data_IF_647264908959
#
_entry.id   IF_647264908959
#
_cell.length_a   1.000
_cell.length_b   1.000
_cell.length_c   1.000
_cell.angle_alpha   90.00
_cell.angle_beta   90.00
_cell.angle_gamma   90.00
#
_symmetry.space_group_name_H-M   'P 1'
#
loop_
_entity.id
_entity.type
_entity.pdbx_description
1 polymer ?
#
# COMPACT_ATOMS: atom_id res chain seq x y z
N UNK A 1 -23.85 -2.31 7.50
CA UNK A 1 -23.42 -3.03 8.07
C UNK A 1 -22.74 -2.95 9.46
N UNK A 2 -22.44 -3.86 10.49
CA UNK A 2 -22.01 -3.74 11.57
C UNK A 2 -20.61 -3.12 11.36
N UNK A 3 -20.03 -2.51 12.05
CA UNK A 3 -18.62 -1.52 11.58
C UNK A 3 -18.00 -2.46 13.02
N UNK A 4 -17.04 -3.48 12.29
CA UNK A 4 -16.56 -3.77 13.46
C UNK A 4 -15.46 -2.45 13.34
N UNK A 5 -14.60 -2.25 14.94
CA UNK A 5 -13.66 -2.01 15.44
C UNK A 5 -12.44 -1.57 14.30
N UNK A 6 -12.69 -0.29 13.48
CA UNK A 6 -11.63 -0.21 12.47
C UNK A 6 -10.15 0.15 13.53
N UNK A 7 -8.79 -0.27 12.97
CA UNK A 7 -7.69 0.09 13.68
C UNK A 7 -6.89 0.99 12.33
N UNK A 8 -7.02 2.30 13.20
CA UNK A 8 -6.41 3.17 12.41
C UNK A 8 -4.80 2.86 12.28
N UNK A 9 -3.98 3.67 11.13
CA UNK A 9 -2.62 3.88 10.98
C UNK A 9 -1.86 3.78 12.19
N UNK A 10 -1.94 5.15 12.82
CA UNK A 10 -1.49 5.66 14.36
C UNK A 10 -1.79 4.45 14.85
N UNK A 11 -2.80 3.59 15.54
CA UNK A 11 -3.08 2.49 16.50
C UNK A 11 -1.96 1.03 15.75
N UNK A 12 -1.75 0.55 14.86
CA UNK A 12 -1.50 -0.38 13.84
C UNK A 12 0.03 0.17 14.79
N UNK A 13 0.39 1.87 14.38
CA UNK A 13 1.78 1.73 14.77
C UNK A 13 2.15 2.13 16.33
N UNK A 14 1.34 1.89 17.11
CA UNK A 14 1.42 1.69 18.57
C UNK A 14 1.60 0.05 18.89
N UNK A 15 1.24 -0.35 18.12
CA UNK A 15 0.61 -1.83 18.00
C UNK A 15 2.20 -2.49 17.94
N UNK A 16 2.96 -1.96 16.66
CA UNK A 16 4.20 -2.19 16.06
C UNK A 16 5.40 -1.83 17.21
N UNK A 17 5.03 -0.91 18.11
CA UNK A 17 5.96 0.22 19.15
C UNK A 17 6.36 -1.09 19.90
N UNK A 18 4.64 -1.51 20.59
CA UNK A 18 4.41 -3.17 21.76
C UNK A 18 5.36 -4.18 21.05
N UNK A 19 6.08 -4.30 19.77
CA UNK A 19 6.91 -5.41 18.97
C UNK A 19 8.22 -5.44 19.01
N UNK A 20 8.26 -3.95 18.73
CA UNK A 20 9.85 -3.42 18.54
C UNK A 20 10.04 -3.93 20.27
N UNK A 21 9.55 -2.96 21.29
CA UNK A 21 10.00 -3.13 22.47
C UNK A 21 9.81 -4.42 22.75
N UNK A 22 9.00 -5.56 22.51
CA UNK A 22 9.38 -7.17 22.61
C UNK A 22 11.03 -7.67 22.43
N UNK A 23 10.81 -7.29 20.68
CA UNK A 23 12.11 -7.82 20.31
C UNK A 23 13.30 -7.22 20.75
N UNK A 24 13.24 -5.90 21.15
CA UNK A 24 14.86 -4.99 22.16
C UNK A 24 14.32 -6.21 23.53
N UNK A 25 13.70 -6.32 23.96
CA UNK A 25 13.90 -7.13 25.56
C UNK A 25 14.29 -8.34 25.38
N UNK A 26 13.81 -9.06 24.44
CA UNK A 26 14.06 -10.80 24.12
C UNK A 26 15.21 -10.94 23.55
N UNK A 27 16.18 -9.72 23.05
CA UNK A 27 17.38 -9.95 22.77
C UNK A 27 18.47 -8.73 23.08
N UNK A 28 18.01 -8.33 24.22
CA UNK A 28 18.52 -7.70 24.98
C UNK A 28 19.09 -6.24 24.75
N UNK A 29 18.92 -6.08 23.58
CA UNK A 29 19.48 -4.43 22.81
C UNK A 29 18.28 -3.78 21.92
N UNK A 30 18.16 -2.69 22.59
CA UNK A 30 17.64 -1.80 21.42
C UNK A 30 17.90 -1.57 20.36
N UNK A 31 19.64 -1.08 20.17
CA UNK A 31 20.31 -1.86 18.86
C UNK A 31 19.97 -2.44 17.97
N UNK A 32 20.53 -4.18 18.53
CA UNK A 32 19.53 -5.20 18.01
C UNK A 32 18.38 -4.95 17.20
N UNK A 33 17.50 -4.84 17.72
CA UNK A 33 15.96 -4.53 17.41
C UNK A 33 15.93 -3.30 16.30
N UNK A 34 16.96 -2.18 16.32
CA UNK A 34 16.75 -1.08 15.24
C UNK A 34 17.49 -1.82 14.07
N UNK A 35 18.39 -3.10 14.12
CA UNK A 35 19.49 -3.38 13.21
C UNK A 35 18.66 -4.42 12.50
N UNK A 36 17.59 -5.32 13.25
CA UNK A 36 16.58 -6.09 12.74
C UNK A 36 15.42 -5.62 11.53
N UNK A 37 15.34 -4.60 12.55
CA UNK A 37 13.95 -3.71 11.91
C UNK A 37 14.38 -3.09 10.42
N UNK A 38 15.81 -2.74 10.18
CA UNK A 38 16.13 -2.06 8.95
C UNK A 38 16.56 -2.89 8.04
N UNK A 39 16.14 -4.57 7.99
CA UNK A 39 16.42 -5.27 7.35
C UNK A 39 14.69 -6.23 6.63
N UNK A 40 14.01 -5.45 7.51
CA UNK A 40 12.26 -5.58 7.55
C UNK A 40 11.87 -4.73 6.11
N UNK A 41 10.97 -5.55 4.97
CA UNK A 41 10.30 -4.28 3.93
C UNK A 41 8.70 -4.01 5.00
N UNK A 42 8.90 -2.96 4.81
CA UNK A 42 7.57 -2.16 5.34
C UNK A 42 6.53 -2.10 3.88
N UNK A 43 5.54 -3.04 4.05
CA UNK A 43 4.38 -2.81 3.25
C UNK A 43 2.85 -2.28 3.67
N UNK A 44 2.79 -1.13 3.16
CA UNK A 44 1.76 -0.17 3.17
C UNK A 44 0.65 0.02 2.51
N UNK A 45 -0.40 -0.20 2.25
CA UNK A 45 -1.98 -0.03 2.20
C UNK A 45 -2.71 0.08 2.92
N UNK A 46 -3.42 1.60 2.31
CA UNK A 46 -4.20 2.39 3.16
C UNK A 46 -4.99 3.29 2.59
N UNK A 47 -5.86 4.01 2.85
CA UNK A 47 -6.45 5.02 1.71
C UNK A 47 -8.30 5.02 1.64
N UNK A 48 -8.19 3.44 0.88
CA UNK A 48 -9.47 2.81 0.43
C UNK A 48 -10.69 3.45 1.27
N UNK A 49 -10.19 2.86 2.89
CA UNK A 49 -11.49 2.31 3.55
C UNK A 49 -11.72 4.35 3.68
N UNK A 50 -11.03 5.09 3.71
CA UNK A 50 -11.02 6.66 4.11
C UNK A 50 -11.95 7.09 2.69
N UNK A 51 -12.02 6.84 1.55
CA UNK A 51 -12.63 7.50 0.72
C UNK A 51 -14.08 5.87 0.69
N UNK A 52 -14.14 4.91 0.63
CA UNK A 52 -15.40 4.11 0.91
C UNK A 52 -16.16 4.42 1.85
N UNK A 53 -15.35 4.51 2.81
CA UNK A 53 -16.32 4.09 4.34
C UNK A 53 -16.35 5.61 4.95
N UNK A 54 -16.03 6.32 4.30
CA UNK A 54 -15.80 8.19 5.12
C UNK A 54 -16.24 9.06 4.31
N UNK A 55 -14.92 9.22 3.25
CA UNK A 55 -15.50 10.43 2.37
C UNK A 55 -17.05 10.52 1.36
N UNK A 56 -17.18 9.53 0.61
CA UNK A 56 -18.35 9.20 -0.05
C UNK A 56 -19.31 8.39 0.53
N UNK A 57 -19.50 9.27 2.15
CA UNK A 57 -20.78 8.40 2.92
C UNK A 57 -21.03 9.68 3.44
N UNK A 58 -21.57 10.31 3.11
CA UNK A 58 -22.01 11.53 4.01
C UNK A 58 -23.13 11.66 4.79
N UNK A 59 -24.09 10.71 4.67
CA UNK A 59 -25.08 9.98 5.57
C UNK A 59 -24.60 9.94 6.98
N UNK A 60 -23.64 9.32 7.12
CA UNK A 60 -22.18 9.01 8.33
C UNK A 60 -21.14 9.62 9.09
N UNK A 61 -20.42 10.51 7.94
CA UNK A 61 -19.74 10.89 8.25
C UNK A 61 -19.68 12.81 6.92
N UNK A 62 -19.31 13.78 8.04
CA UNK A 62 -19.22 15.05 7.52
C UNK A 62 -18.18 15.60 6.56
N UNK A 63 -17.34 14.92 6.07
CA UNK A 63 -16.19 15.06 5.65
C UNK A 63 -15.80 15.42 4.28
N UNK A 64 -17.18 14.86 3.56
CA UNK A 64 -17.03 15.62 2.18
C UNK A 64 -18.00 16.99 1.77
N UNK A 65 -18.34 17.43 3.54
CA UNK A 65 -18.64 18.86 3.96
C UNK A 65 -17.34 19.94 4.32
N UNK A 66 -16.84 19.19 4.56
CA UNK A 66 -15.80 20.03 5.40
C UNK A 66 -14.32 20.38 4.16
N UNK A 67 -14.26 19.42 3.43
CA UNK A 67 -13.04 18.87 2.83
C UNK A 67 -13.61 18.55 0.89
N UNK A 68 -12.65 19.58 0.23
CA UNK A 68 -12.55 18.90 -1.03
C UNK A 68 -11.79 17.94 -0.92
N UNK A 69 -11.89 16.73 -2.63
CA UNK A 69 -11.47 15.66 -2.46
C UNK A 69 -9.86 15.92 -2.66
N UNK A 70 -9.00 17.10 -3.50
CA UNK A 70 -7.89 17.44 -2.97
C UNK A 70 -7.41 17.72 -1.91
N UNK A 71 -8.34 18.25 -1.00
CA UNK A 71 -7.70 18.59 0.77
C UNK A 71 -8.11 17.62 1.20
N UNK A 72 -8.87 16.52 1.10
CA UNK A 72 -8.94 15.08 1.92
C UNK A 72 -7.93 14.30 1.48
N UNK A 73 -7.52 14.21 -0.02
CA UNK A 73 -6.02 13.53 -0.47
C UNK A 73 -5.14 14.52 0.07
N UNK A 74 -4.59 15.62 0.18
CA UNK A 74 -3.88 16.08 1.25
C UNK A 74 -3.34 15.72 2.56
N UNK A 75 -5.16 16.02 2.77
CA UNK A 75 -4.92 15.50 4.71
C UNK A 75 -4.59 14.01 4.81
N UNK A 76 -5.14 13.38 4.17
CA UNK A 76 -4.52 12.06 3.98
C UNK A 76 -3.43 11.35 3.72
N UNK A 77 -2.27 12.19 2.75
CA UNK A 77 -1.13 12.26 2.81
C UNK A 77 -0.14 12.50 3.42
N UNK A 78 -0.31 13.45 4.55
CA UNK A 78 0.02 14.38 5.63
C UNK A 78 0.38 13.45 6.94
N UNK A 79 -1.16 13.16 6.71
CA UNK A 79 -0.90 11.83 8.30
C UNK A 79 -0.33 10.56 7.52
N UNK A 80 0.24 10.00 6.65
CA UNK A 80 0.58 8.61 6.39
C UNK A 80 2.28 9.49 6.49
N UNK A 81 2.39 10.79 5.74
CA UNK A 81 3.90 11.09 6.00
C UNK A 81 4.30 10.90 7.61
N UNK A 82 3.65 11.43 8.42
CA UNK A 82 3.91 11.51 10.01
C UNK A 82 3.72 9.87 10.26
N UNK A 83 3.25 9.00 9.94
CA UNK A 83 3.05 7.91 10.73
C UNK A 83 4.57 7.09 9.73
N UNK A 84 4.87 7.39 8.67
CA UNK A 84 6.00 6.93 7.90
C UNK A 84 7.27 7.00 8.58
N UNK A 85 7.53 8.22 9.30
CA UNK A 85 8.43 9.25 9.89
C UNK A 85 8.93 8.66 11.03
N UNK A 86 7.57 8.21 11.90
CA UNK A 86 7.52 7.17 13.12
C UNK A 86 8.29 5.88 12.91
N UNK A 87 7.67 5.49 11.66
CA UNK A 87 8.03 3.86 11.79
C UNK A 87 9.58 4.03 11.44
N UNK A 88 10.14 5.29 10.59
CA UNK A 88 11.66 5.29 9.95
C UNK A 88 12.29 5.10 11.96
N UNK A 89 11.88 6.18 12.36
CA UNK A 89 12.36 6.65 13.84
C UNK A 89 12.86 5.12 14.73
N UNK A 90 11.55 4.12 14.33
CA UNK A 90 11.53 3.26 14.78
C UNK A 90 12.47 1.91 14.26
N UNK A 91 13.79 2.70 13.28
CA UNK A 91 14.30 1.69 12.93
C UNK A 91 13.75 1.08 11.32
N UNK A 92 12.82 1.08 10.67
CA UNK A 92 12.35 1.00 9.38
C UNK A 92 13.11 1.68 8.42
N UNK A 93 13.38 1.00 7.20
CA UNK A 93 14.28 2.02 6.04
C UNK A 93 13.90 1.36 4.66
N UNK A 94 12.94 0.07 4.58
CA UNK A 94 12.73 0.04 3.36
C UNK A 94 10.84 -0.03 3.15
N UNK A 95 10.47 0.75 2.41
CA UNK A 95 9.14 0.80 2.54
C UNK A 95 8.40 0.40 0.87
N UNK A 96 7.77 0.02 0.64
CA UNK A 96 6.92 -0.42 -0.36
C UNK A 96 5.04 0.43 0.10
N UNK A 97 4.90 1.78 -0.69
CA UNK A 97 3.50 2.30 -0.37
C UNK A 97 2.75 1.37 -1.61
N UNK A 98 1.51 1.17 -1.34
CA UNK A 98 0.76 0.94 -2.15
C UNK A 98 -0.05 1.79 -2.47
N UNK A 99 -0.21 2.16 -4.07
CA UNK A 99 -1.49 2.99 -4.33
C UNK A 99 -2.87 2.67 -4.26
N UNK A 100 -3.89 3.86 -4.33
CA UNK A 100 -5.16 3.15 -4.90
C UNK A 100 -5.15 2.28 -5.99
N UNK A 101 -6.33 1.44 -5.51
CA UNK A 101 -6.94 0.86 -6.94
C UNK A 101 -8.35 1.70 -7.69
N UNK A 102 -8.78 1.98 -8.10
CA UNK A 102 -9.74 2.55 -8.70
C UNK A 102 -11.06 2.11 -8.67
N UNK A 103 -11.25 2.36 -7.51
CA UNK A 103 -12.78 1.95 -6.46
C UNK A 103 -13.74 2.31 -7.13
N UNK A 104 -13.99 3.59 -7.95
CA UNK A 104 -15.10 3.80 -8.12
C UNK A 104 -15.47 2.50 -9.57
N UNK A 105 -14.81 1.49 -9.78
CA UNK A 105 -14.85 0.33 -10.83
C UNK A 105 -15.35 -0.52 -9.99
N UNK A 106 -15.44 -0.55 -8.43
CA UNK A 106 -16.27 -1.82 -7.41
C UNK A 106 -17.03 -2.09 -7.95
N UNK A 107 -17.75 -3.14 -7.79
CA UNK A 107 -19.16 -3.70 -7.50
C UNK A 107 -20.13 -3.07 -6.90
N UNK A 108 -19.66 -2.55 -5.88
CA UNK A 108 -20.59 -2.60 -4.75
C UNK A 108 -20.61 -0.54 -4.71
N UNK A 109 -19.33 0.22 -5.84
CA UNK A 109 -19.92 1.56 -6.33
C UNK A 109 -20.88 1.42 -7.17
N UNK A 110 -20.33 1.05 -8.29
CA UNK A 110 -21.03 0.88 -9.63
C UNK A 110 -22.74 0.30 -9.14
N UNK A 111 -23.27 -0.38 -8.48
CA UNK A 111 -24.40 -0.70 -7.95
C UNK A 111 -25.05 0.21 -7.50
N UNK A 112 -24.34 0.60 -6.16
CA UNK A 112 -25.09 1.91 -5.58
C UNK A 112 -25.54 3.40 -6.15
N UNK A 113 -24.57 3.64 -7.87
CA UNK A 113 -24.82 4.57 -8.44
C UNK A 113 -25.70 4.11 -9.54
N UNK A 114 -25.81 3.06 -9.89
CA UNK A 114 -26.75 2.04 -10.68
C UNK A 114 -26.21 2.86 -12.28
N UNK A 115 -25.35 2.33 -12.52
CA UNK A 115 -24.02 2.75 -13.63
C UNK A 115 -24.14 1.47 -14.47
N UNK A 116 -24.83 0.89 -14.76
CA UNK A 116 -25.27 -0.83 -15.36
C UNK A 116 -23.69 -1.30 -15.91
N UNK A 117 -22.42 -1.40 -14.53
CA UNK A 117 -21.03 -2.12 -15.32
C UNK A 117 -20.40 -0.67 -15.17
N UNK A 118 -20.43 0.45 -15.44
CA UNK A 118 -19.55 1.74 -15.37
C UNK A 118 -18.71 2.11 -14.51
N UNK A 119 -17.96 2.57 -14.54
CA UNK A 119 -16.95 2.99 -13.12
C UNK A 119 -17.38 4.79 -12.91
N UNK A 120 -17.74 4.59 -11.77
CA UNK A 120 -17.96 5.72 -11.00
C UNK A 120 -16.66 7.12 -11.31
N UNK A 121 -16.47 7.96 -12.27
CA UNK A 121 -15.36 8.07 -12.73
C UNK A 121 -15.15 9.59 -11.39
N UNK A 122 -15.43 9.90 -11.25
CA UNK A 122 -15.95 11.03 -9.82
C UNK A 122 -14.94 10.50 -8.91
N UNK A 123 -15.03 8.89 -8.34
CA UNK A 123 -14.32 8.23 -7.33
C UNK A 123 -12.87 7.63 -7.68
N UNK A 124 -12.76 7.24 -9.12
CA UNK A 124 -11.24 6.92 -9.70
C UNK A 124 -10.57 8.26 -9.68
N UNK A 125 -11.10 9.73 -10.15
CA UNK A 125 -10.03 10.31 -10.22
C UNK A 125 -9.67 10.74 -8.77
N UNK A 126 -10.63 10.73 -7.36
CA UNK A 126 -10.36 10.46 -5.84
C UNK A 126 -8.87 9.57 -5.99
N UNK A 127 -9.08 8.52 -6.45
CA UNK A 127 -7.80 7.57 -5.98
C UNK A 127 -6.39 7.82 -6.98
N UNK A 128 -6.64 8.56 -8.36
CA UNK A 128 -5.42 8.72 -8.79
C UNK A 128 -4.91 10.14 -8.29
N UNK A 129 -5.81 11.21 -7.59
CA UNK A 129 -5.33 12.11 -7.36
C UNK A 129 -4.43 11.56 -5.84
N UNK A 130 -4.84 11.15 -5.42
CA UNK A 130 -4.01 10.54 -3.76
C UNK A 130 -3.00 9.78 -4.20
N UNK A 131 -2.56 8.93 -5.61
CA UNK A 131 -1.97 8.36 -6.23
C UNK A 131 -0.80 9.22 -6.66
N UNK A 132 -1.04 10.04 -7.11
CA UNK A 132 -0.43 11.52 -7.45
C UNK A 132 0.83 11.62 -6.64
N UNK A 133 0.09 12.49 -5.19
CA UNK A 133 0.07 13.08 -4.23
C UNK A 133 1.04 12.24 -2.95
N UNK A 134 0.69 10.81 -3.69
CA UNK A 134 1.69 9.46 -2.70
C UNK A 134 3.05 9.62 -3.38
N UNK A 135 3.12 9.75 -4.69
CA UNK A 135 4.39 9.40 -5.91
C UNK A 135 5.21 10.86 -5.65
N UNK A 136 4.53 12.14 -5.47
CA UNK A 136 5.78 13.06 -4.96
C UNK A 136 5.53 12.39 -3.57
N UNK A 137 5.08 12.26 -2.25
CA UNK A 137 5.51 11.76 -1.20
C UNK A 137 6.87 11.09 -1.05
N UNK A 138 6.99 9.99 -1.98
CA UNK A 138 7.76 9.11 -2.38
C UNK A 138 9.00 9.33 -2.80
N UNK A 139 9.13 10.62 -3.83
CA UNK A 139 9.85 11.52 -4.23
C UNK A 139 10.77 12.43 -2.91
N UNK A 140 9.76 12.73 -2.23
CA UNK A 140 10.47 14.16 -1.16
C UNK A 140 11.46 13.11 -0.28
N UNK A 141 10.62 11.80 0.09
CA UNK A 141 11.54 10.92 1.16
C UNK A 141 12.39 10.29 0.68
N UNK A 142 12.96 9.79 -0.59
CA UNK A 142 14.13 9.40 -0.95
C UNK A 142 14.92 10.61 -1.62
N UNK A 143 14.35 11.71 -1.70
CA UNK A 143 15.66 12.88 -1.35
C UNK A 143 16.06 13.14 0.02
N UNK A 144 15.23 13.14 1.25
CA UNK A 144 15.31 13.46 2.84
C UNK A 144 16.06 12.17 2.96
N UNK A 145 15.54 11.07 2.69
CA UNK A 145 16.30 9.74 3.18
C UNK A 145 17.59 9.14 2.42
N UNK A 146 18.03 9.97 1.43
CA UNK A 146 18.75 9.34 0.10
C UNK A 146 19.63 8.02 0.65
N UNK A 147 20.58 8.61 2.43
CA UNK A 147 21.77 8.31 2.15
C UNK A 147 21.18 6.22 2.95
N UNK A 148 20.40 6.49 3.36
CA UNK A 148 19.72 5.20 4.89
C UNK A 148 18.49 4.27 4.71
N UNK A 149 17.52 5.07 3.64
CA UNK A 149 16.29 4.44 3.42
C UNK A 149 15.72 4.63 1.94
N UNK A 150 14.76 4.18 1.41
CA UNK A 150 13.87 3.63 0.62
C UNK A 150 12.87 3.58 0.32
N UNK A 151 11.85 4.12 -0.34
CA UNK A 151 10.40 3.95 -0.19
C UNK A 151 9.82 3.82 -2.19
N UNK A 152 9.59 3.25 -2.08
CA UNK A 152 8.78 2.84 -3.53
C UNK A 152 7.37 2.80 -3.75
N UNK A 153 6.02 2.91 -4.34
CA UNK A 153 5.35 3.20 -4.59
C UNK A 153 4.51 1.97 -6.25
N UNK A 154 3.88 1.13 -5.41
CA UNK A 154 3.07 0.40 -6.39
C UNK A 154 1.81 1.21 -7.22
N UNK A 155 1.52 1.43 -8.27
CA UNK A 155 0.46 1.19 -8.99
C UNK A 155 -0.38 -0.08 -9.06
N UNK A 156 -1.86 0.11 -8.65
CA UNK A 156 -2.65 -0.96 -9.05
C UNK A 156 -3.04 -1.29 -10.61
N UNK A 157 -3.18 -1.90 -10.86
CA UNK A 157 -3.61 -2.21 -12.25
C UNK A 157 -5.04 -1.64 -12.38
N UNK A 158 -5.34 -0.75 -13.57
CA UNK A 158 -6.53 -0.63 -13.65
C UNK A 158 -7.80 -1.49 -14.74
N UNK A 159 -8.81 -1.45 -13.82
CA UNK A 159 -9.89 -2.47 -14.62
C UNK A 159 -9.67 -2.85 -16.49
N UNK A 160 -9.42 -2.09 -17.25
CA UNK A 160 -9.25 -1.76 -18.60
C UNK A 160 -8.06 -3.13 -18.89
N UNK A 161 -6.92 -3.27 -18.11
CA UNK A 161 -6.41 -4.08 -18.13
C UNK A 161 -6.69 -5.62 -17.63
N UNK A 162 -7.77 -6.18 -17.49
CA UNK A 162 -8.64 -7.58 -17.31
C UNK A 162 -8.53 -8.26 -18.01
N UNK A 163 -7.60 -8.28 -18.63
CA UNK A 163 -7.16 -9.58 -19.74
C UNK A 163 -7.25 -10.76 -19.15
N UNK A 164 -7.85 -11.87 -19.91
CA UNK A 164 -8.36 -12.96 -19.31
C UNK A 164 -9.05 -13.32 -17.65
N UNK A 165 -9.93 -12.05 -17.80
CA UNK A 165 -11.00 -12.14 -16.94
C UNK A 165 -12.37 -11.73 -17.60
N UNK A 166 -13.24 -12.89 -17.23
CA UNK A 166 -14.38 -12.50 -18.03
C UNK A 166 -15.83 -12.35 -17.08
N UNK A 167 -15.44 -11.81 -16.19
CA UNK A 167 -16.77 -11.24 -15.03
C UNK A 167 -15.28 -10.09 -14.32
N UNK A 168 -15.69 -8.33 -14.74
CA UNK A 168 -15.05 -7.12 -14.44
C UNK A 168 -15.90 -6.72 -13.10
N UNK A 169 -17.08 -7.00 -13.35
CA UNK A 169 -18.51 -5.73 -13.06
C UNK A 169 -19.36 -6.57 -11.63
N UNK A 170 -19.07 -7.56 -11.50
CA UNK A 170 -19.32 -8.39 -10.16
C UNK A 170 -18.48 -9.19 -9.46
N UNK A 171 -18.92 -9.20 -8.23
CA UNK A 171 -18.97 -10.18 -7.34
C UNK A 171 -19.17 -11.54 -7.14
N UNK A 172 -17.81 -12.24 -7.70
CA UNK A 172 -17.74 -13.64 -7.51
C UNK A 172 -18.75 -14.56 -5.86
N UNK A 173 -18.70 -13.69 -4.64
CA UNK A 173 -19.76 -13.78 -3.69
C UNK A 173 -20.11 -12.94 -2.83
N UNK A 174 -21.15 -12.32 -3.48
CA UNK A 174 -22.26 -11.42 -2.95
C UNK A 174 -22.49 -10.95 -1.72
N UNK A 175 -22.12 -9.87 -1.58
CA UNK A 175 -22.66 -9.57 -0.08
C UNK A 175 -22.22 -10.04 0.89
N UNK A 176 -20.45 -10.08 0.67
CA UNK A 176 -19.69 -10.71 1.69
C UNK A 176 -19.03 -11.60 2.06
N UNK A 177 -19.69 -12.58 0.96
CA UNK A 177 -19.95 -14.14 1.32
C UNK A 177 -20.33 -14.98 2.89
N UNK A 178 -21.69 -14.36 2.89
CA UNK A 178 -22.40 -14.72 4.33
C UNK A 178 -22.19 -16.36 3.93
N UNK A 179 -22.09 -16.63 5.39
CA UNK A 179 -22.59 -18.20 5.52
C UNK A 179 -23.56 -19.15 5.45
N UNK A 180 -23.85 -19.62 4.10
CA UNK A 180 -25.11 -20.47 3.59
C UNK A 180 -24.61 -19.86 1.96
N UNK A 181 -24.21 -18.93 1.51
CA UNK A 181 -24.05 -18.32 -0.12
C UNK A 181 -22.95 -19.43 -0.60
N UNK A 182 -23.40 -19.45 -1.83
CA UNK A 182 -22.23 -20.29 -2.69
C UNK A 182 -21.45 -19.35 -3.87
N UNK A 183 -19.99 -19.31 -3.55
CA UNK A 183 -19.17 -18.59 -4.46
C UNK A 183 -19.63 -18.69 -6.10
N UNK A 184 -19.22 -18.31 -6.80
CA UNK A 184 -19.05 -18.45 -8.35
C UNK A 184 -18.42 -19.69 -8.31
N UNK A 185 -18.52 -20.52 -9.54
CA UNK A 185 -18.15 -22.16 -9.74
C UNK A 185 -16.48 -22.15 -10.16
N UNK A 186 -15.99 -20.78 -10.76
CA UNK A 186 -14.58 -20.67 -10.78
C UNK A 186 -14.25 -18.91 -10.84
N UNK A 187 -13.82 -18.57 -9.51
CA UNK A 187 -13.18 -17.06 -9.38
C UNK A 187 -12.07 -16.77 -9.71
N UNK A 188 -11.36 -17.63 -10.54
CA UNK A 188 -10.12 -17.36 -11.26
C UNK A 188 -10.80 -16.23 -12.64
N UNK A 189 -11.98 -16.73 -13.26
CA UNK A 189 -12.55 -15.91 -13.88
C UNK A 189 -13.37 -14.52 -13.52
N UNK A 190 -12.93 -14.01 -12.37
CA UNK A 190 -13.54 -12.65 -12.12
C UNK A 190 -12.62 -11.61 -10.97
N UNK A 191 -12.75 -10.38 -11.43
CA UNK A 191 -11.83 -9.35 -10.56
C UNK A 191 -11.63 -9.07 -9.38
N UNK A 192 -13.38 -9.51 -9.38
CA UNK A 192 -13.93 -9.66 -7.71
C UNK A 192 -14.24 -10.39 -7.27
N UNK A 193 -13.16 -10.64 -5.95
CA UNK A 193 -14.28 -11.95 -4.99
C UNK A 193 -15.20 -11.62 -4.33
N UNK A 194 -15.72 -10.27 -3.56
CA UNK A 194 -17.02 -9.98 -2.64
C UNK A 194 -17.29 -8.37 -3.39
N UNK A 195 -17.80 -7.74 -3.31
CA UNK A 195 -18.67 -6.63 -3.52
C UNK A 195 -17.17 -5.30 -4.13
N UNK A 196 -15.72 -5.41 -2.75
CA UNK A 196 -15.26 -4.38 -3.25
C UNK A 196 -13.86 -5.06 -3.06
N UNK A 197 -13.26 -6.13 -2.83
CA UNK A 197 -12.33 -7.28 -2.42
C UNK A 197 -11.86 -7.46 -4.23
N UNK A 198 -10.35 -7.50 -4.45
CA UNK A 198 -10.23 -8.49 -5.47
C UNK A 198 -10.07 -10.00 -4.65
N UNK A 199 -10.24 -10.79 -6.54
CA UNK A 199 -9.90 -12.28 -6.33
C UNK A 199 -8.27 -12.46 -5.81
N UNK A 200 -8.01 -14.01 -5.88
CA UNK A 200 -6.79 -14.06 -5.76
C UNK A 200 -6.02 -14.13 -6.79
N UNK A 201 -6.54 -13.93 -7.96
CA UNK A 201 -5.91 -14.00 -9.78
C UNK A 201 -5.59 -12.27 -10.07
N UNK A 202 -6.43 -11.72 -9.37
CA UNK A 202 -6.27 -10.19 -9.90
C UNK A 202 -4.85 -9.76 -8.91
N UNK A 203 -4.63 -10.12 -7.19
CA UNK A 203 -4.13 -10.00 -6.77
C UNK A 203 -2.62 -10.83 -7.43
N UNK A 204 -2.65 -11.93 -7.97
CA UNK A 204 -1.69 -12.39 -8.65
C UNK A 204 -0.96 -11.45 -9.43
N UNK A 205 -2.24 -10.96 -10.96
CA UNK A 205 -1.74 -9.78 -11.93
C UNK A 205 -1.06 -9.15 -11.10
N UNK A 206 -1.07 -8.41 -10.42
CA UNK A 206 -0.55 -7.09 -9.32
C UNK A 206 0.82 -7.56 -8.79
N UNK A 207 0.93 -8.53 -8.39
CA UNK A 207 1.81 -8.97 -7.48
C UNK A 207 3.35 -8.77 -8.24
N UNK A 208 3.30 -9.69 -9.43
CA UNK A 208 4.31 -10.13 -10.15
C UNK A 208 4.55 -8.50 -10.66
N UNK A 209 4.15 -7.97 -11.11
CA UNK A 209 4.83 -7.03 -11.79
C UNK A 209 5.31 -5.71 -10.89
N UNK A 210 4.79 -5.92 -9.26
CA UNK A 210 5.16 -5.27 -8.18
C UNK A 210 6.71 -5.49 -7.97
N UNK A 211 6.66 -7.13 -8.07
CA UNK A 211 8.32 -7.83 -7.49
C UNK A 211 8.89 -7.50 -8.65
N UNK A 212 8.49 -8.22 -9.82
CA UNK A 212 9.74 -7.92 -10.83
C UNK A 212 8.81 -6.82 -12.25
N UNK A 213 9.63 -5.89 -12.57
CA UNK A 213 9.28 -4.72 -13.19
C UNK A 213 9.70 -4.77 -14.70
N UNK A 214 10.21 -5.80 -14.93
CA UNK A 214 10.49 -6.31 -16.63
C UNK A 214 9.24 -6.44 -16.92
N UNK A 215 8.44 -6.89 -16.61
CA UNK A 215 7.09 -6.99 -17.13
C UNK A 215 5.79 -6.05 -17.80
N UNK A 216 6.01 -5.28 -16.59
CA UNK A 216 5.75 -3.81 -16.55
C UNK A 216 5.81 -2.74 -15.94
N UNK A 217 7.15 -2.04 -16.36
CA UNK A 217 7.88 -0.50 -15.72
C UNK A 217 7.34 0.55 -15.11
N UNK A 218 6.48 1.04 -15.68
CA UNK A 218 4.87 1.98 -15.25
C UNK A 218 4.35 1.23 -13.75
N UNK A 219 4.16 0.07 -13.56
CA UNK A 219 3.24 -0.56 -12.36
C UNK A 219 4.07 0.07 -11.37
N UNK A 220 5.63 -0.12 -11.40
CA UNK A 220 6.15 0.59 -9.73
C UNK A 220 7.04 1.78 -10.16
N UNK A 221 7.29 2.51 -8.47
CA UNK A 221 8.30 3.93 -8.96
C UNK A 221 8.83 4.00 -7.63
N UNK A 222 10.07 4.46 -7.69
CA UNK A 222 10.79 4.55 -9.19
C UNK A 222 11.75 3.01 -8.99
N UNK A 223 11.49 2.11 -8.57
CA UNK A 223 12.08 0.64 -8.80
C UNK A 223 11.02 -0.56 -8.25
N UNK A 224 11.41 -1.92 -8.34
CA UNK A 224 10.33 -3.22 -8.31
C UNK A 224 10.85 -3.73 -6.30
N UNK A 225 10.15 -4.49 -6.24
CA UNK A 225 10.49 -5.18 -4.88
C UNK A 225 11.56 -5.66 -4.84
N UNK A 226 11.95 -6.56 -5.85
CA UNK A 226 13.01 -7.32 -5.97
C UNK A 226 14.60 -6.48 -5.74
N UNK A 227 14.35 -4.93 -6.84
CA UNK A 227 15.73 -4.43 -6.84
C UNK A 227 15.51 -3.47 -5.27
N UNK A 228 14.30 -3.38 -4.23
CA UNK A 228 14.41 -2.71 -2.95
C UNK A 228 15.37 -3.46 -2.54
N UNK A 229 15.36 -5.07 -1.99
CA UNK A 229 15.87 -5.85 -1.70
C UNK A 229 17.66 -6.17 -1.92
N UNK A 230 17.14 -5.96 -2.96
CA UNK A 230 18.68 -5.65 -3.78
C UNK A 230 19.21 -4.56 -3.10
N UNK A 231 18.99 -3.25 -3.09
CA UNK A 231 19.49 -2.21 -2.23
C UNK A 231 19.88 -2.53 -0.96
N UNK A 232 19.78 -3.09 -0.33
CA UNK A 232 20.53 -3.01 0.78
C UNK A 232 21.33 -4.04 1.02
N UNK A 233 21.95 -5.02 -0.10
CA UNK A 233 22.88 -6.13 -0.15
C UNK A 233 23.98 -5.17 -0.52
N UNK A 234 23.66 -3.91 -1.29
CA UNK A 234 24.98 -3.25 -1.89
C UNK A 234 25.07 -2.04 -1.10
N UNK A 235 24.60 -2.02 -0.06
CA UNK A 235 25.05 -0.81 1.12
C UNK A 235 26.25 -1.68 1.66
N UNK A 236 25.97 -2.86 2.03
CA UNK A 236 26.66 -3.62 3.34
C UNK A 236 27.81 -3.71 2.53
N UNK A 237 27.61 -4.31 1.24
CA UNK A 237 29.02 -4.59 0.81
C UNK A 237 29.98 -3.14 0.27
N UNK A 238 29.61 -2.09 0.23
CA UNK A 238 30.10 -0.94 0.14
C UNK A 238 30.99 -0.27 1.39
N UNK A 239 30.29 -1.04 3.12
CA UNK A 239 30.97 -0.16 4.15
C UNK A 239 32.37 -1.72 4.60
N UNK A 240 32.06 -3.05 4.06
CA UNK A 240 32.88 -3.93 4.28
C UNK A 240 34.21 -3.53 3.24
N UNK A 241 33.68 -3.17 2.17
CA UNK A 241 34.92 -2.65 1.15
C UNK A 241 36.15 -1.77 2.13
N UNK A 242 35.01 -0.49 2.16
CA UNK A 242 35.84 0.49 3.04
C UNK A 242 36.50 0.53 3.95
N UNK A 243 36.24 -0.45 5.49
CA UNK A 243 36.47 -0.84 6.28
C UNK A 243 38.41 -1.27 6.09
N UNK A 244 37.66 -2.25 5.04
CA UNK A 244 39.33 -2.79 4.79
C UNK A 244 40.63 -2.45 3.80
N UNK A 245 40.00 -1.50 3.25
CA UNK A 245 40.64 -0.31 2.83
C UNK A 245 41.95 0.77 4.02
N UNK A 246 41.31 1.17 4.55
CA UNK A 246 41.79 1.54 5.52
C UNK A 246 43.45 0.93 6.93
N UNK A 247 42.74 -0.36 6.65
CA UNK A 247 43.72 -1.04 7.65
C UNK A 247 44.64 -1.25 6.78
N UNK A 248 45.50 -0.60 5.66
CA UNK A 248 46.59 -1.05 5.19
C UNK A 248 47.83 -0.52 5.01
N UNK A 249 47.46 0.98 6.04
CA UNK A 249 48.90 2.16 6.01
C UNK A 249 49.16 2.64 7.51
N UNK A 250 49.62 1.26 8.03
CA UNK A 250 51.06 1.97 9.04
C UNK A 250 51.74 0.44 9.02
N UNK A 251 52.98 0.35 8.25
CA UNK A 251 54.37 0.05 8.52
C UNK A 251 55.85 0.66 8.26
#
# INVERSE_FOLDING_TARGET
MHRGGSISLGLQLANHRVIVSEISTRFGSPDFARQYLEKCLYYVNIGSNDYLGNYFNPQFYPTSQIYSLEQYAQALIEELSLNLLALHDLGARKYVLNGLGLFGCTPAVMHSHGTNGSCVEEQNAAALDFNNKLKALVDQFNNRFSANSKFITIHMAPKANAQGFLVSDAACCPLGCLPDQKPCNNRSEYVFWDDVHPTEEWNLLNAIPAYDSIIDPAFVYPMDIKHLVDWEAKRVLEFTNGATSQLSVTE
#
